data_IF_955264013937
#
_entry.id   IF_955264013937
#
_cell.length_a   1.000
_cell.length_b   1.000
_cell.length_c   1.000
_cell.angle_alpha   90.00
_cell.angle_beta   90.00
_cell.angle_gamma   90.00
#
_symmetry.space_group_name_H-M   'P 1'
#
loop_
_entity.id
_entity.type
_entity.pdbx_description
1 polymer ?
#
# COMPACT_ATOMS: atom_id res chain seq x y z
N UNK A 1 -0.37 13.42 -1.12
CA UNK A 1 -0.63 14.63 -0.44
C UNK A 1 -0.62 13.95 1.25
N UNK A 2 -1.16 15.08 2.18
CA UNK A 2 -1.79 14.60 3.35
C UNK A 2 -2.94 13.57 3.03
N UNK A 3 -3.71 13.74 2.58
CA UNK A 3 -4.93 13.09 1.86
C UNK A 3 -4.83 11.62 1.34
N UNK A 4 -4.17 11.37 0.80
CA UNK A 4 -3.46 9.94 0.25
C UNK A 4 -2.90 8.70 1.45
N UNK A 5 -1.96 9.44 2.20
CA UNK A 5 -1.47 8.84 3.18
C UNK A 5 -2.76 7.98 3.78
N UNK A 6 -3.40 8.48 4.10
CA UNK A 6 -4.49 7.92 5.12
C UNK A 6 -5.45 6.61 4.15
N UNK A 7 -5.49 6.57 3.01
CA UNK A 7 -5.52 5.35 2.45
C UNK A 7 -5.02 4.15 2.20
N UNK A 8 -3.46 3.99 2.90
CA UNK A 8 -2.49 3.22 2.73
C UNK A 8 -2.34 3.04 4.14
N UNK A 9 -1.76 1.39 4.81
CA UNK A 9 -1.49 1.28 5.79
C UNK A 9 -0.12 1.68 6.18
N UNK A 10 1.38 1.61 7.34
CA UNK A 10 1.95 2.25 6.85
C UNK A 10 3.50 1.04 6.19
N UNK A 11 2.70 -0.13 6.40
CA UNK A 11 3.70 -1.11 5.74
C UNK A 11 4.03 -0.86 4.31
N UNK A 12 2.92 -0.32 3.88
CA UNK A 12 2.84 -0.15 2.03
C UNK A 12 3.95 0.89 1.79
N UNK A 13 3.91 1.68 2.86
CA UNK A 13 4.57 3.75 3.09
C UNK A 13 6.47 2.68 3.20
N UNK A 14 6.39 1.90 3.93
CA UNK A 14 7.87 1.31 3.97
C UNK A 14 8.27 0.52 2.78
N UNK A 15 7.31 -0.35 2.45
CA UNK A 15 7.25 -0.64 0.97
C UNK A 15 7.79 0.02 0.01
N UNK A 16 7.34 1.01 -0.32
CA UNK A 16 7.40 1.97 -1.69
C UNK A 16 8.88 2.64 -1.58
N UNK A 17 9.18 3.13 0.00
CA UNK A 17 10.61 3.68 0.54
C UNK A 17 11.35 2.77 0.47
N UNK A 18 11.66 1.60 0.74
CA UNK A 18 12.54 0.55 0.22
C UNK A 18 12.69 0.81 -1.15
N UNK A 19 11.93 0.00 -2.17
CA UNK A 19 12.02 0.48 -3.30
C UNK A 19 11.98 1.32 -4.09
N UNK A 20 11.79 2.65 -4.03
CA UNK A 20 12.65 3.50 -4.23
C UNK A 20 14.37 4.10 -3.67
N UNK A 21 14.30 3.44 -2.61
CA UNK A 21 16.45 3.37 -2.62
C UNK A 21 17.05 2.14 -2.94
N UNK A 22 16.04 1.04 -3.51
CA UNK A 22 16.75 -0.08 -4.24
C UNK A 22 16.82 0.74 -5.58
N UNK A 23 16.03 1.02 -6.51
CA UNK A 23 15.93 2.02 -7.85
C UNK A 23 16.97 2.63 -7.52
N UNK A 24 17.18 3.89 -6.55
CA UNK A 24 17.92 4.59 -6.62
C UNK A 24 19.70 4.27 -6.54
N UNK A 25 19.67 2.66 -5.69
CA UNK A 25 20.89 2.51 -5.37
C UNK A 25 20.98 1.77 -6.88
N UNK A 26 20.42 1.12 -7.13
CA UNK A 26 20.60 0.51 -9.17
C UNK A 26 20.78 1.08 -10.10
N UNK A 27 20.43 2.61 -10.32
CA UNK A 27 20.41 3.68 -11.18
C UNK A 27 19.56 2.91 -12.06
N UNK A 28 18.03 2.08 -11.79
CA UNK A 28 17.21 1.63 -12.55
C UNK A 28 15.97 2.80 -12.77
N UNK A 29 15.79 3.54 -13.52
CA UNK A 29 14.67 4.51 -13.96
C UNK A 29 14.46 4.39 -15.60
N UNK A 30 13.50 3.61 -15.55
CA UNK A 30 12.69 2.76 -16.82
C UNK A 30 11.83 3.97 -17.62
N UNK A 31 12.67 4.75 -18.64
CA UNK A 31 12.01 5.99 -19.00
C UNK A 31 11.23 5.59 -20.60
N UNK A 32 11.74 4.64 -21.36
CA UNK A 32 10.85 4.27 -22.41
C UNK A 32 9.70 3.06 -22.02
N UNK A 33 9.11 2.85 -22.95
CA UNK A 33 7.97 2.05 -23.37
C UNK A 33 8.37 0.94 -23.04
N UNK A 34 9.40 0.28 -23.85
CA UNK A 34 9.76 -0.79 -23.31
C UNK A 34 10.30 -1.26 -22.03
N UNK A 35 11.81 -0.14 -21.61
CA UNK A 35 11.82 -0.44 -20.24
C UNK A 35 10.69 -0.68 -19.49
N UNK A 36 10.07 -0.01 -19.23
CA UNK A 36 8.43 0.22 -18.67
C UNK A 36 7.84 -1.66 -18.69
N UNK A 37 7.83 -2.08 -19.95
CA UNK A 37 7.14 -2.70 -20.29
C UNK A 37 7.96 -4.56 -19.56
N UNK A 38 9.60 -4.15 -19.80
CA UNK A 38 10.84 -5.15 -18.99
C UNK A 38 10.40 -5.14 -17.95
N UNK A 39 10.04 -4.29 -16.68
CA UNK A 39 10.26 -4.39 -15.38
C UNK A 39 8.67 -4.56 -14.90
N UNK A 40 9.23 -5.36 -13.75
CA UNK A 40 8.01 -6.42 -13.10
C UNK A 40 8.44 -5.49 -11.51
N UNK A 41 6.73 -5.55 -10.80
CA UNK A 41 7.24 -5.27 -9.40
C UNK A 41 6.34 -6.61 -8.74
N UNK A 42 7.17 -7.03 -7.89
CA UNK A 42 6.66 -8.07 -6.37
C UNK A 42 6.61 -7.98 -5.76
N UNK A 43 5.74 -7.28 -4.93
CA UNK A 43 6.02 -7.02 -3.30
C UNK A 43 4.87 -7.92 -2.36
N UNK A 44 5.65 -8.74 -1.45
CA UNK A 44 5.04 -9.28 -1.04
C UNK A 44 5.26 -8.87 0.76
N UNK A 45 4.02 -9.39 1.76
CA UNK A 45 3.76 -8.80 3.35
C UNK A 45 3.15 -10.06 3.87
N UNK A 46 3.82 -10.45 5.01
CA UNK A 46 3.56 -11.48 5.77
C UNK A 46 2.05 -12.05 5.54
N UNK A 47 1.37 -10.26 6.54
CA UNK A 47 0.27 -9.98 7.51
C UNK A 47 -0.46 -8.88 6.81
N UNK A 48 0.44 -7.89 6.23
CA UNK A 48 -0.65 -6.93 5.49
C UNK A 48 -0.61 -5.75 6.52
N UNK A 49 -1.52 -5.34 6.52
CA UNK A 49 -2.27 -4.20 7.06
C UNK A 49 -3.41 -4.59 8.48
N UNK A 50 -2.52 -5.18 9.36
CA UNK A 50 -3.21 -5.89 10.41
C UNK A 50 -3.81 -4.69 11.61
N UNK A 51 -3.65 -3.22 11.67
CA UNK A 51 -4.11 -2.67 12.14
C UNK A 51 -5.31 -2.23 11.81
N UNK A 52 -5.68 -2.00 10.70
CA UNK A 52 -6.39 -1.31 9.57
C UNK A 52 -7.62 -2.24 9.73
N UNK A 53 -7.24 -3.71 9.22
CA UNK A 53 -7.80 -4.69 9.60
C UNK A 53 -8.73 -4.70 10.72
N UNK A 54 -8.59 -5.07 11.92
CA UNK A 54 -8.73 -5.10 13.54
C UNK A 54 -9.40 -3.71 13.24
N UNK A 55 -9.61 -2.57 13.06
CA UNK A 55 -10.50 -0.92 13.11
C UNK A 55 -11.68 -1.13 12.34
N UNK A 56 -11.14 -1.93 11.02
CA UNK A 56 -12.63 -1.96 10.43
C UNK A 56 -13.47 -3.48 11.00
N UNK A 57 -12.57 -4.64 12.05
CA UNK A 57 -13.67 -5.25 12.80
C UNK A 57 -14.77 -4.33 13.44
N UNK A 58 -13.72 -3.13 14.08
CA UNK A 58 -14.07 -2.64 15.02
C UNK A 58 -15.38 -2.11 14.85
N UNK A 59 -15.23 -1.04 13.75
CA UNK A 59 -16.35 -0.15 13.00
C UNK A 59 -17.37 -1.12 12.55
N UNK A 60 -17.35 -1.63 12.54
CA UNK A 60 -18.29 -3.11 11.74
C UNK A 60 -19.29 -3.12 13.25
N UNK A 61 -18.82 -3.87 14.64
CA UNK A 61 -19.16 -3.96 15.44
C UNK A 61 -20.21 -2.92 15.88
N UNK A 62 -19.45 -1.77 15.97
CA UNK A 62 -19.59 -0.30 16.93
C UNK A 62 -20.46 0.34 16.37
N UNK A 63 -20.39 0.60 14.85
CA UNK A 63 -20.81 1.38 14.23
C UNK A 63 -21.47 0.68 12.90
N UNK A 64 -21.62 -0.12 12.56
CA UNK A 64 -22.76 -0.70 11.45
C UNK A 64 -21.43 -1.16 10.41
N UNK A 65 -21.97 -1.97 9.28
CA UNK A 65 -21.04 -2.19 7.99
C UNK A 65 -21.14 -0.93 7.26
N UNK A 66 -22.38 -0.29 7.00
CA UNK A 66 -22.50 1.35 6.05
C UNK A 66 -21.19 2.14 6.55
N UNK A 67 -20.54 2.24 7.84
CA UNK A 67 -19.65 2.92 7.99
C UNK A 67 -18.34 2.79 7.75
N UNK A 68 -18.09 1.42 6.89
CA UNK A 68 -16.68 1.16 6.17
C UNK A 68 -16.44 2.10 4.95
N UNK A 69 -15.33 2.53 5.49
CA UNK A 69 -14.15 3.15 4.15
C UNK A 69 -14.46 2.51 2.80
N UNK A 70 -14.70 2.87 1.66
CA UNK A 70 -14.73 2.26 -0.02
C UNK A 70 -13.31 1.75 0.19
N UNK A 71 -12.67 2.28 0.83
CA UNK A 71 -10.67 2.44 0.75
C UNK A 71 -10.25 1.40 1.85
N UNK A 72 -10.45 0.78 2.49
CA UNK A 72 -10.61 -0.16 3.93
C UNK A 72 -9.96 -1.29 3.09
N UNK A 73 -10.41 -1.90 2.31
CA UNK A 73 -9.83 -3.56 1.73
C UNK A 73 -8.09 -2.55 1.04
N UNK A 74 -8.25 -1.88 0.22
CA UNK A 74 -6.84 -1.17 -0.57
C UNK A 74 -5.92 -0.69 0.63
N UNK A 75 -6.62 -0.17 1.86
CA UNK A 75 -5.28 -0.03 2.53
C UNK A 75 -4.71 -0.48 3.34
N UNK A 76 -4.80 -2.02 3.45
CA UNK A 76 -4.05 -3.23 4.10
C UNK A 76 -3.67 -4.06 3.52
N UNK A 77 -3.96 -3.90 1.69
CA UNK A 77 -3.47 -5.28 1.24
C UNK A 77 -1.73 -4.68 0.10
#
# INVERSE_FOLDING_TARGET
APKDQRKVDRFIIFGLAAAQEALAQAGWVPVSEADRLGTATIIASGIGGFPAITEAVRTVDQRGVRRLSPFTVPSFL
#
